data_IF_750583678424
#
_entry.id   IF_750583678424
#
_cell.length_a   1.000
_cell.length_b   1.000
_cell.length_c   1.000
_cell.angle_alpha   90.00
_cell.angle_beta   90.00
_cell.angle_gamma   90.00
#
_symmetry.space_group_name_H-M   'P 1'
#
loop_
_entity.id
_entity.type
_entity.pdbx_description
1 polymer ?
#
# COMPACT_ATOMS: atom_id res chain seq x y z
N UNK A 1 -23.63 -25.93 -23.45
CA UNK A 1 -22.19 -26.39 -23.12
C UNK A 1 -21.21 -25.28 -23.79
N UNK A 2 -21.17 -24.54 -22.92
CA UNK A 2 -20.21 -23.82 -22.66
C UNK A 2 -19.92 -22.46 -21.94
N UNK A 3 -20.31 -22.44 -20.92
CA UNK A 3 -19.83 -21.84 -19.45
C UNK A 3 -18.65 -21.22 -19.99
N UNK A 4 -18.23 -19.85 -20.52
CA UNK A 4 -17.48 -19.14 -20.72
C UNK A 4 -16.82 -18.36 -18.92
N UNK A 5 -15.99 -19.65 -18.54
CA UNK A 5 -15.39 -19.10 -16.97
C UNK A 5 -14.45 -17.67 -17.55
N UNK A 6 -14.84 -16.67 -17.56
CA UNK A 6 -14.29 -15.36 -17.57
C UNK A 6 -14.70 -14.06 -16.49
N UNK A 7 -14.65 -15.02 -14.94
CA UNK A 7 -14.84 -13.81 -14.11
C UNK A 7 -13.74 -13.81 -13.50
N UNK A 8 -13.70 -12.77 -13.89
CA UNK A 8 -12.36 -11.31 -13.51
C UNK A 8 -12.62 -11.84 -11.77
N UNK A 9 -11.71 -11.74 -11.06
CA UNK A 9 -11.87 -11.59 -9.29
C UNK A 9 -12.69 -10.67 -8.92
N UNK A 10 -13.42 -11.01 -8.42
CA UNK A 10 -14.96 -10.21 -7.71
C UNK A 10 -14.29 -9.11 -7.28
N UNK A 11 -14.46 -7.47 -7.23
CA UNK A 11 -14.16 -6.90 -6.76
C UNK A 11 -13.82 -6.78 -5.16
N UNK A 12 -12.93 -6.25 -4.52
CA UNK A 12 -12.97 -6.02 -2.86
C UNK A 12 -14.01 -5.34 -2.32
N UNK A 13 -14.56 -4.31 -3.23
CA UNK A 13 -16.12 -3.72 -2.79
C UNK A 13 -17.24 -4.48 -2.74
N UNK A 14 -16.97 -5.30 -3.44
CA UNK A 14 -18.36 -6.07 -3.73
C UNK A 14 -18.51 -7.09 -2.76
N UNK A 15 -16.96 -7.93 -1.94
CA UNK A 15 -16.97 -8.51 -0.78
C UNK A 15 -17.47 -8.13 0.31
N UNK A 16 -17.28 -6.55 0.57
CA UNK A 16 -17.67 -5.42 1.65
C UNK A 16 -18.46 -5.15 1.57
N UNK A 17 -19.62 -5.39 0.80
CA UNK A 17 -20.86 -4.85 0.52
C UNK A 17 -21.41 -4.26 2.00
N UNK A 18 -21.59 -5.56 3.06
CA UNK A 18 -22.28 -5.34 4.35
C UNK A 18 -21.20 -4.63 5.71
N UNK A 19 -19.75 -4.27 5.16
CA UNK A 19 -19.33 -3.47 6.37
C UNK A 19 -19.29 -1.93 5.69
N UNK A 20 -19.49 -0.93 6.60
CA UNK A 20 -19.10 0.82 6.11
C UNK A 20 -17.55 0.66 6.36
N UNK A 21 -17.67 0.49 4.94
CA UNK A 21 -15.91 0.95 4.62
C UNK A 21 -15.80 2.93 4.07
N UNK A 22 -15.79 3.28 4.83
CA UNK A 22 -15.53 4.50 5.04
C UNK A 22 -14.13 5.13 3.84
N UNK A 23 -14.93 5.69 2.85
CA UNK A 23 -14.56 5.81 1.64
C UNK A 23 -13.12 6.35 1.93
N UNK A 24 -12.17 5.78 1.60
CA UNK A 24 -10.66 6.38 1.99
C UNK A 24 -10.28 5.94 0.68
N UNK A 25 -9.45 6.96 0.33
CA UNK A 25 -8.30 6.16 -0.87
C UNK A 25 -7.26 5.52 -0.50
N UNK A 26 -6.60 5.36 -1.04
CA UNK A 26 -6.08 3.17 -0.48
C UNK A 26 -5.05 3.31 -1.90
N UNK A 27 -3.39 2.92 -1.28
CA UNK A 27 -2.17 3.27 -2.49
C UNK A 27 -1.58 1.81 -1.59
N UNK A 28 -1.08 1.24 -2.70
CA UNK A 28 0.20 0.32 -2.46
C UNK A 28 1.35 1.09 -2.50
N UNK A 29 2.60 1.54 -1.76
CA UNK A 29 3.68 2.15 -2.09
C UNK A 29 4.50 0.46 -2.16
N UNK A 30 5.54 0.61 -3.01
CA UNK A 30 6.48 -0.38 -3.24
C UNK A 30 8.38 0.22 -2.66
N UNK A 31 8.49 0.01 -2.09
CA UNK A 31 9.78 -0.03 -1.40
C UNK A 31 10.75 -0.46 -1.71
N UNK A 32 12.01 -0.04 -2.48
CA UNK A 32 13.28 -0.45 -2.62
C UNK A 32 14.20 0.10 -1.44
N UNK A 33 14.55 -0.89 -0.90
CA UNK A 33 15.32 0.16 0.43
C UNK A 33 16.83 -0.94 1.23
N UNK A 34 17.66 -0.28 1.84
CA UNK A 34 19.02 -0.87 2.38
C UNK A 34 18.73 -1.74 2.92
N UNK A 35 18.77 -3.32 2.85
CA UNK A 35 18.63 -4.53 3.04
C UNK A 35 19.63 -4.66 4.78
N UNK A 36 20.30 -3.93 5.19
CA UNK A 36 20.84 -3.37 6.70
C UNK A 36 19.58 -2.84 7.78
N UNK A 37 19.21 -1.97 6.71
CA UNK A 37 18.20 -1.08 7.14
C UNK A 37 16.54 -1.72 7.93
N UNK A 38 16.40 -2.74 7.09
CA UNK A 38 14.82 -3.33 6.65
C UNK A 38 14.29 -3.41 8.14
N UNK A 39 14.74 -4.04 9.31
CA UNK A 39 13.99 -3.82 10.84
C UNK A 39 13.91 -2.29 11.32
N UNK A 40 14.44 -1.66 11.00
CA UNK A 40 14.68 -0.07 11.65
C UNK A 40 13.43 0.87 10.59
N UNK A 41 13.64 0.44 9.50
CA UNK A 41 12.02 0.84 8.27
C UNK A 41 10.91 0.65 8.69
N UNK A 42 10.73 -1.01 9.08
CA UNK A 42 9.59 -1.39 9.47
C UNK A 42 9.25 -1.06 10.89
N UNK A 43 9.88 -0.70 11.58
CA UNK A 43 9.82 0.24 12.89
C UNK A 43 9.07 1.62 13.43
N UNK A 44 9.58 2.37 11.76
CA UNK A 44 9.39 3.51 11.65
C UNK A 44 7.99 3.80 10.37
N UNK A 45 7.92 2.74 10.00
CA UNK A 45 6.19 2.36 9.10
C UNK A 45 5.59 2.34 10.21
N UNK A 46 5.59 1.26 11.20
CA UNK A 46 4.45 0.60 11.90
C UNK A 46 4.05 2.31 12.76
N UNK A 47 4.48 3.18 12.91
CA UNK A 47 4.35 4.42 13.90
C UNK A 47 3.53 5.69 12.70
N UNK A 48 3.42 5.45 11.14
CA UNK A 48 2.58 6.45 10.32
C UNK A 48 1.14 5.28 10.79
N UNK A 49 0.34 6.74 11.23
CA UNK A 49 -0.83 6.36 11.33
C UNK A 49 -1.21 6.10 10.10
N UNK A 50 -1.27 6.65 8.90
CA UNK A 50 -1.58 6.45 7.28
C UNK A 50 -1.54 5.04 7.04
N UNK A 51 -0.11 4.06 7.71
CA UNK A 51 0.30 2.77 6.94
C UNK A 51 -0.78 1.30 7.71
N UNK A 52 -1.22 0.99 7.32
CA UNK A 52 -2.22 -0.49 7.54
C UNK A 52 -1.65 -1.65 7.65
N UNK A 53 -0.08 -1.59 6.52
CA UNK A 53 0.36 -2.83 6.58
C UNK A 53 1.61 -2.67 5.57
N UNK A 54 2.86 -2.94 6.76
CA UNK A 54 4.21 -3.47 5.86
C UNK A 54 4.80 -4.73 5.53
N UNK A 55 4.87 -4.93 4.71
CA UNK A 55 5.46 -6.46 4.65
C UNK A 55 6.77 -6.51 3.40
N UNK A 56 7.94 -7.21 4.15
CA UNK A 56 8.60 -7.66 3.44
C UNK A 56 8.51 -8.67 2.13
N UNK A 57 8.94 -8.44 0.98
CA UNK A 57 8.89 -9.39 0.45
C UNK A 57 9.83 -10.07 -0.79
N UNK A 58 10.02 -11.09 -1.01
CA UNK A 58 10.82 -11.27 -1.67
C UNK A 58 10.66 -11.25 -3.52
N UNK A 59 10.89 -10.14 -3.72
CA UNK A 59 10.76 -9.40 -5.08
C UNK A 59 11.79 -8.80 -5.77
N UNK A 60 11.17 -7.57 -6.77
CA UNK A 60 12.23 -6.77 -7.29
C UNK A 60 12.25 -5.39 -6.31
N UNK A 61 10.84 -5.72 -5.37
CA UNK A 61 11.26 -4.60 -4.18
C UNK A 61 11.39 -5.08 -3.16
N UNK A 62 11.98 -4.82 -1.89
CA UNK A 62 11.92 -5.47 -0.59
C UNK A 62 11.15 -5.19 0.66
N UNK A 63 10.08 -4.10 0.42
CA UNK A 63 8.90 -4.02 1.48
C UNK A 63 7.45 -3.62 0.80
N UNK A 64 6.31 -3.99 0.39
CA UNK A 64 5.66 -3.40 0.42
C UNK A 64 4.39 -3.01 1.30
N UNK A 65 3.65 -1.74 1.05
CA UNK A 65 3.21 -1.13 2.19
C UNK A 65 1.25 -0.72 1.73
N UNK A 66 0.62 -1.13 2.85
CA UNK A 66 -0.63 -0.74 2.32
C UNK A 66 -0.86 0.73 3.09
N UNK A 67 -1.57 1.29 2.32
CA UNK A 67 -1.61 2.89 2.81
C UNK A 67 -3.03 3.70 2.57
N UNK A 68 -4.14 4.21 3.63
CA UNK A 68 -4.81 4.81 3.47
C UNK A 68 -4.96 6.23 3.98
N UNK A 69 -5.67 7.07 3.16
CA UNK A 69 -5.84 8.41 3.39
C UNK A 69 -7.13 8.81 3.03
N UNK A 70 -7.21 10.08 3.71
CA UNK A 70 -8.81 10.17 3.15
C UNK A 70 -9.15 11.40 2.15
N UNK A 71 -8.10 11.39 1.35
CA UNK A 71 -7.93 11.56 -0.84
C UNK A 71 -6.37 10.98 -1.05
N UNK A 72 -6.29 11.24 -2.73
CA UNK A 72 -5.04 10.92 -3.30
C UNK A 72 -3.87 11.85 -2.74
N UNK A 73 -4.26 13.19 -2.28
CA UNK A 73 -3.54 14.36 -1.74
C UNK A 73 -2.87 13.97 -0.52
N UNK A 74 -3.49 13.17 0.51
CA UNK A 74 -2.73 12.79 1.27
C UNK A 74 -1.85 12.01 1.59
N UNK A 75 -2.32 10.79 0.89
CA UNK A 75 -1.17 9.58 0.60
C UNK A 75 -0.03 10.46 0.03
N UNK A 76 0.23 11.29 -1.24
CA UNK A 76 1.20 11.69 -1.52
C UNK A 76 1.96 12.66 -0.49
N UNK A 77 1.17 12.94 0.23
CA UNK A 77 1.52 13.86 1.32
C UNK A 77 2.80 12.80 2.36
N UNK A 78 1.71 11.77 3.10
CA UNK A 78 2.72 10.72 3.84
C UNK A 78 4.19 10.43 3.17
N UNK A 79 3.41 9.68 1.88
CA UNK A 79 5.01 9.37 1.17
C UNK A 79 6.32 10.24 1.01
N UNK A 80 5.85 11.51 0.85
CA UNK A 80 6.54 12.48 0.62
C UNK A 80 7.57 12.83 1.86
N UNK A 81 6.48 13.21 3.31
CA UNK A 81 7.04 13.65 4.02
C UNK A 81 7.60 12.47 5.28
N UNK A 82 6.92 11.16 5.60
CA UNK A 82 6.99 10.42 6.44
C UNK A 82 7.81 9.28 6.28
N UNK A 83 7.25 8.81 4.57
CA UNK A 83 8.25 7.24 3.76
C UNK A 83 9.58 7.65 3.31
N UNK A 84 9.55 8.39 2.12
CA UNK A 84 10.81 8.76 1.72
C UNK A 84 11.84 9.15 2.49
N UNK A 85 11.95 10.16 3.44
CA UNK A 85 12.80 10.69 4.54
C UNK A 85 13.14 9.40 5.33
N UNK A 86 12.61 8.12 5.48
CA UNK A 86 12.86 6.99 6.54
C UNK A 86 14.49 6.52 5.98
N UNK A 87 15.36 7.09 6.67
CA UNK A 87 16.76 6.48 6.48
C UNK A 87 16.79 4.76 6.09
N UNK A 88 17.64 4.55 4.85
CA UNK A 88 17.60 3.20 4.41
C UNK A 88 16.28 3.07 3.36
N UNK A 89 15.35 3.79 3.27
CA UNK A 89 14.34 4.13 1.80
C UNK A 89 15.13 4.61 0.86
N UNK A 90 15.36 3.47 -0.47
CA UNK A 90 16.30 4.53 -1.33
C UNK A 90 15.04 5.01 -2.81
N UNK A 91 14.12 3.99 -2.56
CA UNK A 91 13.20 4.79 -3.22
C UNK A 91 11.50 4.19 -3.07
N UNK A 92 10.41 4.84 -3.26
CA UNK A 92 9.19 4.84 -3.24
C UNK A 92 8.25 4.63 -4.55
N UNK A 93 7.75 3.70 -4.68
CA UNK A 93 6.56 3.80 -6.18
C UNK A 93 5.04 4.05 -5.58
N UNK A 94 4.43 4.55 -5.78
CA UNK A 94 3.07 5.09 -5.29
C UNK A 94 1.84 4.34 -6.33
N UNK A 95 1.24 3.44 -5.81
CA UNK A 95 0.14 2.74 -6.48
C UNK A 95 -1.32 3.02 -6.65
N UNK A 96 -1.55 3.95 -6.62
CA UNK A 96 -3.35 4.17 -5.86
C UNK A 96 -3.94 3.08 -6.68
N UNK A 97 -4.47 3.06 -5.63
CA UNK A 97 -5.91 2.26 -6.51
C UNK A 97 -6.97 2.60 -6.75
N UNK A 98 -7.41 2.14 -7.89
CA UNK A 98 -8.57 2.89 -8.62
C UNK A 98 -9.64 1.82 -8.47
N UNK A 99 -10.61 2.22 -8.21
CA UNK A 99 -12.62 1.85 -7.94
C UNK A 99 -12.82 1.67 -9.41
N UNK A 100 -13.35 0.78 -10.21
CA UNK A 100 -13.82 -0.01 -11.67
C UNK A 100 -15.53 -0.69 -11.43
#
# INVERSE_FOLDING_TARGET
MEEKLNEAPIPFSELLKDIDVKEKSRAYVLIEADPALIPEILEQLAKIENVRSADIVTGIYDIIVFVEGENQNEIGRVVIRDINPIKGVKKATTCMVVEI
#
